data_IF_326845194808
#
_entry.id   IF_326845194808
#
_cell.length_a   1.000
_cell.length_b   1.000
_cell.length_c   1.000
_cell.angle_alpha   90.00
_cell.angle_beta   90.00
_cell.angle_gamma   90.00
#
_symmetry.space_group_name_H-M   'P 1'
#
loop_
_entity.id
_entity.type
_entity.pdbx_description
1 polymer ?
#
# COMPACT_ATOMS: atom_id res chain seq x y z
N UNK A 1 -33.59 12.63 -42.47
CA UNK A 1 -32.58 13.39 -43.31
C UNK A 1 -32.52 12.57 -44.39
N UNK A 2 -31.81 13.23 -45.24
CA UNK A 2 -31.60 12.54 -46.51
C UNK A 2 -30.04 12.88 -46.67
N UNK A 3 -29.77 11.83 -47.52
CA UNK A 3 -27.89 11.49 -47.23
C UNK A 3 -27.18 12.46 -48.22
N UNK A 4 -27.83 13.11 -49.15
CA UNK A 4 -27.31 14.30 -50.24
C UNK A 4 -27.08 15.75 -49.10
N UNK A 5 -28.02 15.58 -47.69
CA UNK A 5 -27.30 17.09 -46.94
C UNK A 5 -26.25 16.62 -46.39
N UNK A 6 -25.89 15.36 -46.07
CA UNK A 6 -23.81 15.02 -45.90
C UNK A 6 -23.16 15.49 -46.60
N UNK A 7 -22.94 15.83 -47.96
CA UNK A 7 -21.96 16.27 -49.01
C UNK A 7 -22.19 17.65 -49.44
N UNK A 8 -23.39 18.08 -48.74
CA UNK A 8 -23.30 19.38 -48.94
C UNK A 8 -22.94 20.74 -47.96
N UNK A 9 -22.06 20.14 -46.97
CA UNK A 9 -22.03 20.79 -45.67
C UNK A 9 -20.46 21.13 -45.76
N UNK A 10 -19.60 21.99 -46.81
CA UNK A 10 -18.77 23.14 -47.05
C UNK A 10 -18.57 23.66 -45.63
N UNK A 11 -18.81 23.06 -44.31
CA UNK A 11 -18.37 23.99 -43.31
C UNK A 11 -16.65 23.62 -43.69
N UNK A 12 -15.73 25.04 -43.07
CA UNK A 12 -14.70 25.18 -43.29
C UNK A 12 -14.23 24.04 -42.90
N UNK A 13 -13.01 23.27 -43.78
CA UNK A 13 -12.63 21.60 -43.83
C UNK A 13 -11.63 22.26 -42.18
N UNK A 14 -11.84 21.07 -40.86
CA UNK A 14 -11.25 21.41 -40.22
C UNK A 14 -10.04 21.26 -40.28
N UNK A 15 -9.24 21.89 -40.52
CA UNK A 15 -7.61 21.11 -40.73
C UNK A 15 -7.22 21.02 -39.29
N UNK A 16 -7.47 19.68 -39.11
CA UNK A 16 -6.42 19.07 -37.72
C UNK A 16 -4.81 19.49 -37.69
N UNK A 17 -4.66 20.37 -36.92
CA UNK A 17 -3.41 20.97 -36.61
C UNK A 17 -2.51 19.96 -36.60
N UNK A 18 -1.39 20.02 -37.47
CA UNK A 18 -0.64 18.84 -38.14
C UNK A 18 0.43 18.94 -36.37
N UNK A 19 -0.01 18.44 -35.66
CA UNK A 19 1.03 18.04 -34.39
C UNK A 19 2.12 17.56 -34.72
N UNK A 20 3.08 18.11 -34.91
CA UNK A 20 4.69 17.13 -34.66
C UNK A 20 4.68 15.98 -33.68
N UNK A 21 5.61 14.84 -34.36
CA UNK A 21 5.70 14.32 -33.48
C UNK A 21 6.20 14.40 -31.54
N UNK A 22 6.87 15.34 -31.79
CA UNK A 22 7.03 16.08 -30.51
C UNK A 22 6.01 16.46 -29.65
N UNK A 23 5.25 17.08 -30.32
CA UNK A 23 4.22 17.72 -29.54
C UNK A 23 3.12 16.39 -28.85
N UNK A 24 2.99 15.60 -29.83
CA UNK A 24 2.09 13.98 -29.23
C UNK A 24 3.15 13.58 -28.47
N UNK A 25 4.59 13.55 -28.16
CA UNK A 25 5.42 13.37 -27.06
C UNK A 25 4.42 13.88 -25.53
N UNK A 26 4.79 14.99 -25.47
CA UNK A 26 4.32 16.08 -23.95
C UNK A 26 3.21 15.37 -23.60
N UNK A 27 2.00 15.00 -24.70
CA UNK A 27 0.72 14.35 -23.86
C UNK A 27 0.74 12.98 -23.57
N UNK A 28 1.73 12.02 -24.20
CA UNK A 28 2.23 10.77 -24.05
C UNK A 28 3.06 10.35 -23.36
N UNK A 29 2.79 9.65 -22.38
CA UNK A 29 3.81 8.96 -21.88
C UNK A 29 5.11 8.24 -22.35
N UNK A 30 5.37 7.97 -23.53
CA UNK A 30 5.91 7.16 -24.27
C UNK A 30 5.98 7.24 -25.55
N UNK A 31 6.82 7.06 -26.44
CA UNK A 31 7.13 6.37 -27.77
C UNK A 31 6.90 4.73 -27.96
N UNK A 32 7.11 3.98 -26.63
CA UNK A 32 7.25 2.75 -26.75
C UNK A 32 5.75 2.39 -26.30
N UNK A 33 5.30 3.45 -25.38
CA UNK A 33 3.50 3.02 -25.23
C UNK A 33 3.00 2.87 -26.55
N UNK A 34 2.55 4.18 -27.35
CA UNK A 34 1.73 3.91 -28.81
C UNK A 34 2.22 3.02 -29.31
N UNK A 35 3.85 2.37 -29.55
CA UNK A 35 3.89 1.10 -30.76
C UNK A 35 3.30 0.30 -29.71
N UNK A 36 3.03 -0.13 -28.54
CA UNK A 36 2.65 -1.12 -27.47
C UNK A 36 0.93 -1.25 -27.77
N UNK A 37 0.41 0.19 -27.93
CA UNK A 37 -1.00 0.34 -28.33
C UNK A 37 -1.25 0.17 -29.73
N UNK A 38 -0.54 0.41 -30.65
CA UNK A 38 -0.92 -0.10 -32.20
C UNK A 38 -1.22 -1.47 -32.46
N UNK A 39 -0.20 -2.05 -31.61
CA UNK A 39 -0.05 -3.63 -31.27
C UNK A 39 -1.47 -4.58 -30.80
N UNK A 40 -1.94 -3.68 -29.36
CA UNK A 40 -3.35 -3.81 -28.96
C UNK A 40 -4.16 -3.76 -30.20
N UNK A 41 -4.53 -2.80 -30.65
CA UNK A 41 -5.56 -2.20 -31.79
C UNK A 41 -5.38 -3.04 -32.46
N UNK A 42 -4.70 -3.63 -33.16
CA UNK A 42 -4.64 -4.64 -34.38
C UNK A 42 -4.79 -6.09 -33.89
N UNK A 43 -4.55 -6.44 -32.62
CA UNK A 43 -4.73 -7.68 -32.18
C UNK A 43 -6.05 -8.06 -32.72
N UNK A 44 -6.43 -9.17 -33.13
CA UNK A 44 -7.55 -10.29 -33.56
C UNK A 44 -7.66 -11.41 -32.21
N UNK A 45 -9.06 -10.89 -31.38
CA UNK A 45 -9.83 -11.40 -30.83
C UNK A 45 -10.56 -12.55 -30.99
N UNK A 46 -10.41 -14.18 -30.93
CA UNK A 46 -10.85 -15.02 -31.32
C UNK A 46 -12.55 -14.86 -30.97
N UNK A 47 -13.16 -14.85 -31.23
CA UNK A 47 -14.35 -15.24 -30.86
C UNK A 47 -14.81 -16.52 -29.80
N UNK A 48 -14.25 -16.79 -28.97
CA UNK A 48 -14.08 -18.13 -27.93
C UNK A 48 -14.52 -17.97 -26.83
N UNK A 49 -15.76 -18.27 -26.16
CA UNK A 49 -15.82 -18.00 -25.05
C UNK A 49 -15.28 -18.65 -23.88
N UNK A 50 -14.73 -18.12 -22.97
CA UNK A 50 -14.02 -18.50 -21.88
C UNK A 50 -14.75 -18.78 -20.69
N UNK A 51 -16.11 -18.90 -20.42
CA UNK A 51 -16.68 -18.44 -19.64
C UNK A 51 -16.75 -19.91 -18.89
N UNK A 52 -16.62 -20.89 -20.25
CA UNK A 52 -17.03 -22.46 -19.95
C UNK A 52 -15.83 -22.95 -20.25
N UNK A 53 -14.82 -23.74 -19.51
CA UNK A 53 -14.01 -24.53 -20.01
C UNK A 53 -14.00 -25.70 -20.79
N UNK A 54 -14.84 -26.13 -21.46
CA UNK A 54 -15.11 -26.91 -22.24
C UNK A 54 -15.15 -26.32 -23.96
N UNK A 55 -14.85 -25.20 -24.04
CA UNK A 55 -15.09 -24.46 -25.40
C UNK A 55 -13.75 -24.60 -25.31
N UNK A 56 -12.63 -23.97 -24.64
CA UNK A 56 -10.90 -23.63 -25.22
C UNK A 56 -10.10 -25.22 -24.51
N UNK A 57 -10.22 -25.75 -23.29
CA UNK A 57 -10.09 -26.68 -22.73
C UNK A 57 -9.46 -28.06 -24.01
N UNK A 58 -8.83 -27.97 -24.74
CA UNK A 58 -9.01 -29.39 -25.70
C UNK A 58 -7.87 -30.45 -25.36
N UNK A 59 -6.99 -30.18 -24.13
CA UNK A 59 -5.81 -30.89 -24.05
C UNK A 59 -5.53 -30.52 -21.99
N UNK A 60 -5.14 -31.22 -21.35
CA UNK A 60 -5.01 -30.63 -20.51
C UNK A 60 -5.71 -30.34 -19.42
N UNK A 61 -5.75 -29.92 -17.98
CA UNK A 61 -6.87 -29.60 -16.99
C UNK A 61 -7.08 -28.09 -17.10
N UNK A 62 -8.49 -28.11 -17.21
CA UNK A 62 -8.96 -26.41 -17.13
C UNK A 62 -8.49 -25.66 -15.70
N UNK A 63 -8.66 -26.67 -14.77
CA UNK A 63 -8.04 -26.04 -13.72
C UNK A 63 -6.86 -25.62 -13.46
N UNK A 64 -5.87 -26.15 -13.81
CA UNK A 64 -4.77 -26.14 -14.39
C UNK A 64 -4.10 -24.54 -14.86
N UNK A 65 -4.91 -24.32 -15.70
CA UNK A 65 -5.09 -23.10 -17.03
C UNK A 65 -5.60 -21.95 -15.99
N UNK A 66 -6.63 -22.29 -15.51
CA UNK A 66 -7.07 -21.18 -14.96
C UNK A 66 -5.71 -21.11 -13.43
N UNK A 67 -5.43 -21.97 -12.52
CA UNK A 67 -4.23 -21.23 -11.46
C UNK A 67 -3.03 -20.88 -12.07
N UNK A 68 -2.33 -21.57 -13.13
CA UNK A 68 -1.70 -20.38 -14.03
C UNK A 68 -1.76 -19.14 -14.41
N UNK A 69 -2.99 -19.14 -14.60
CA UNK A 69 -3.84 -17.72 -15.53
C UNK A 69 -3.40 -16.83 -14.04
N UNK A 70 -4.17 -17.10 -12.99
CA UNK A 70 -3.73 -16.60 -11.92
C UNK A 70 -2.13 -15.94 -10.89
N UNK A 71 -1.70 -17.57 -11.09
CA UNK A 71 -0.51 -17.22 -10.87
C UNK A 71 0.38 -16.44 -11.36
N UNK A 72 -0.27 -15.80 -12.88
CA UNK A 72 1.03 -15.05 -13.74
C UNK A 72 0.47 -13.67 -13.47
N UNK A 73 -0.89 -13.68 -13.63
CA UNK A 73 -1.38 -11.84 -13.33
C UNK A 73 -0.92 -11.42 -11.78
N UNK A 74 -0.92 -12.28 -10.55
CA UNK A 74 -0.54 -11.72 -9.15
C UNK A 74 0.76 -11.90 -9.28
N UNK A 75 2.10 -12.53 -9.66
CA UNK A 75 3.48 -12.46 -9.58
C UNK A 75 3.94 -11.31 -10.86
N UNK A 76 3.19 -11.20 -11.93
CA UNK A 76 4.17 -10.52 -13.05
C UNK A 76 3.14 -9.02 -13.77
N UNK A 77 1.78 -9.28 -13.28
CA UNK A 77 1.00 -8.04 -13.72
C UNK A 77 1.87 -6.86 -12.81
N UNK A 78 2.15 -5.68 -13.72
CA UNK A 78 3.14 -4.44 -12.56
C UNK A 78 1.97 -3.72 -12.61
N UNK A 79 1.59 -3.76 -11.22
CA UNK A 79 0.41 -2.63 -10.38
C UNK A 79 1.12 -1.48 -10.54
N UNK A 80 2.15 -0.93 -10.03
CA UNK A 80 2.84 -0.15 -9.87
C UNK A 80 3.53 0.40 -11.35
N UNK A 81 3.41 0.20 -12.47
CA UNK A 81 4.45 0.05 -13.71
C UNK A 81 3.37 1.04 -14.71
N UNK A 82 4.44 1.77 -15.26
CA UNK A 82 4.36 2.38 -16.34
C UNK A 82 2.88 2.29 -17.12
N UNK A 83 2.61 3.28 -17.57
CA UNK A 83 1.16 2.61 -19.09
C UNK A 83 1.63 1.53 -19.85
N UNK A 84 2.85 1.99 -20.34
CA UNK A 84 3.64 1.20 -21.04
C UNK A 84 3.80 -0.47 -20.84
N UNK A 85 4.13 -0.73 -19.50
CA UNK A 85 4.38 -2.33 -18.58
C UNK A 85 2.99 -2.54 -18.60
N UNK A 86 1.86 -2.46 -18.49
CA UNK A 86 0.59 -2.64 -18.63
C UNK A 86 -0.05 -2.82 -19.40
N UNK A 87 0.34 -2.17 -20.85
CA UNK A 87 -0.13 -2.86 -22.10
C UNK A 87 0.92 -3.58 -22.45
N UNK A 88 1.96 -3.67 -22.52
CA UNK A 88 2.73 -4.57 -22.84
C UNK A 88 2.66 -6.45 -22.09
N UNK A 89 1.87 -6.02 -20.65
CA UNK A 89 1.54 -7.36 -20.33
C UNK A 89 0.43 -7.79 -20.65
N UNK A 90 -0.24 -7.13 -20.97
CA UNK A 90 -1.87 -7.31 -21.96
C UNK A 90 -1.62 -8.24 -23.35
N UNK A 91 -0.88 -7.35 -24.39
CA UNK A 91 -0.14 -7.44 -25.38
C UNK A 91 0.72 -8.98 -24.94
N UNK A 92 1.20 -9.20 -24.18
CA UNK A 92 1.71 -10.25 -24.13
C UNK A 92 1.05 -11.96 -23.28
N UNK A 93 -0.41 -11.39 -22.98
CA UNK A 93 -1.09 -11.95 -22.48
C UNK A 93 -2.14 -13.18 -23.11
N UNK A 94 -2.05 -14.37 -22.82
CA UNK A 94 -2.93 -15.19 -23.53
C UNK A 94 -4.92 -14.61 -23.51
N UNK A 95 -5.40 -14.97 -24.68
CA UNK A 95 -6.50 -14.42 -24.56
C UNK A 95 -7.37 -15.03 -23.28
N UNK A 96 -7.03 -16.50 -22.25
CA UNK A 96 -7.56 -16.76 -21.17
C UNK A 96 -7.20 -15.85 -19.99
N UNK A 97 -6.12 -15.71 -20.00
CA UNK A 97 -5.12 -14.50 -19.54
C UNK A 97 -5.82 -12.91 -19.24
N UNK A 98 -6.28 -12.65 -20.64
CA UNK A 98 -6.64 -11.61 -20.97
C UNK A 98 -8.53 -11.64 -19.90
N UNK A 99 -9.25 -12.99 -20.42
CA UNK A 99 -10.51 -13.14 -19.65
C UNK A 99 -10.09 -13.35 -18.38
N UNK A 100 -9.50 -13.65 -17.83
CA UNK A 100 -9.71 -14.37 -15.95
C UNK A 100 -9.31 -12.80 -15.45
N UNK A 101 -7.82 -11.94 -16.16
CA UNK A 101 -8.01 -10.66 -15.66
C UNK A 101 -8.59 -9.45 -15.87
N UNK A 102 -9.67 -9.74 -16.69
CA UNK A 102 -11.08 -9.00 -16.88
C UNK A 102 -12.02 -9.12 -15.99
N UNK A 103 -11.75 -10.46 -16.15
CA UNK A 103 -13.83 -10.57 -15.40
C UNK A 103 -14.03 -11.70 -13.93
N UNK A 104 -12.78 -12.54 -13.69
CA UNK A 104 -12.44 -13.25 -12.87
C UNK A 104 -10.99 -12.83 -11.51
N UNK A 105 -10.74 -11.85 -12.16
CA UNK A 105 -9.42 -11.64 -11.18
C UNK A 105 -9.78 -10.41 -10.35
N UNK A 106 -9.69 -10.63 -8.98
CA UNK A 106 -10.24 -9.43 -8.26
C UNK A 106 -9.45 -8.29 -8.17
N UNK A 107 -9.84 -7.13 -8.96
CA UNK A 107 -9.11 -5.83 -9.10
C UNK A 107 -10.42 -4.95 -8.52
N UNK A 108 -11.02 -5.23 -7.54
CA UNK A 108 -11.39 -4.39 -6.78
C UNK A 108 -9.68 -3.73 -5.59
N UNK A 109 -9.74 -2.23 -6.28
CA UNK A 109 -8.90 -1.51 -5.30
C UNK A 109 -9.78 -1.29 -3.93
N UNK A 110 -9.92 -2.09 -2.65
CA UNK A 110 -10.20 -2.07 -2.03
C UNK A 110 -9.46 -1.37 -0.85
N UNK A 111 -10.02 -0.06 -0.56
CA UNK A 111 -9.67 0.51 0.76
C UNK A 111 -10.58 0.04 2.13
N UNK A 112 -9.87 0.55 2.94
CA UNK A 112 -10.21 -0.08 4.61
C UNK A 112 -11.15 1.49 4.59
N UNK A 113 -12.13 1.75 5.29
CA UNK A 113 -13.02 2.65 5.81
C UNK A 113 -12.90 2.92 7.31
N UNK A 114 -12.16 3.47 7.94
CA UNK A 114 -12.63 3.71 9.33
C UNK A 114 -13.75 4.80 9.96
N UNK A 115 -14.60 4.52 10.21
CA UNK A 115 -16.13 5.14 11.00
C UNK A 115 -16.25 5.20 12.27
N UNK A 116 -14.71 5.86 13.04
CA UNK A 116 -15.13 5.96 13.96
C UNK A 116 -15.43 4.85 14.99
N UNK A 117 -15.72 4.49 14.73
CA UNK A 117 -15.95 2.85 15.15
C UNK A 117 -15.44 1.38 15.32
N UNK A 118 -14.39 1.58 14.28
CA UNK A 118 -13.68 0.22 13.60
C UNK A 118 -12.43 -0.08 13.75
N UNK A 119 -11.27 -0.52 13.61
CA UNK A 119 -10.06 -0.48 13.64
C UNK A 119 -9.48 -2.22 13.38
N UNK A 120 -8.26 -2.00 13.29
CA UNK A 120 -7.76 -2.81 12.66
C UNK A 120 -6.29 -3.67 13.89
N UNK A 121 -6.64 -4.96 14.27
CA UNK A 121 -5.40 -5.53 15.09
C UNK A 121 -4.74 -6.17 14.42
N UNK A 122 -3.22 -6.05 14.47
CA UNK A 122 -2.23 -7.09 13.59
C UNK A 122 -1.63 -7.69 15.04
N UNK A 123 -1.38 -9.01 15.28
CA UNK A 123 -0.87 -8.99 16.37
C UNK A 123 0.65 -9.56 15.60
N UNK A 124 1.60 -8.85 16.61
CA UNK A 124 3.30 -8.96 16.02
C UNK A 124 4.26 -9.70 16.84
N UNK A 125 3.68 -10.75 17.43
CA UNK A 125 4.47 -11.27 18.15
C UNK A 125 4.62 -12.75 17.54
N UNK A 126 5.78 -13.29 17.70
CA UNK A 126 6.70 -14.74 17.00
C UNK A 126 5.26 -15.66 17.13
N UNK A 127 4.54 -16.54 16.77
CA UNK A 127 3.48 -17.85 17.18
C UNK A 127 4.39 -18.74 17.33
N UNK A 128 4.83 -18.51 18.63
CA UNK A 128 5.45 -19.46 20.04
C UNK A 128 4.20 -20.84 20.06
N UNK A 129 4.21 -21.72 19.92
CA UNK A 129 4.04 -22.86 20.48
C UNK A 129 3.77 -23.01 22.01
N UNK A 130 4.01 -22.40 22.62
CA UNK A 130 3.96 -21.59 23.88
C UNK A 130 2.22 -21.92 24.75
N UNK A 131 1.94 -21.83 24.10
CA UNK A 131 -0.05 -22.43 24.06
C UNK A 131 -0.22 -23.88 23.86
N UNK A 132 0.71 -24.67 23.28
CA UNK A 132 0.74 -25.79 23.06
C UNK A 132 -0.21 -25.66 21.23
N UNK A 133 0.30 -27.10 20.49
CA UNK A 133 0.07 -26.96 19.44
C UNK A 133 -1.09 -28.31 19.37
N UNK A 134 -2.17 -28.06 20.74
CA UNK A 134 -3.19 -29.07 20.71
C UNK A 134 -4.48 -28.90 19.87
N UNK A 135 -4.30 -29.91 18.77
CA UNK A 135 -5.55 -29.93 17.79
C UNK A 135 -5.14 -28.89 16.40
N UNK A 136 -3.86 -28.47 16.82
CA UNK A 136 -3.25 -27.89 15.08
C UNK A 136 -1.98 -28.88 14.26
N UNK A 137 -1.99 -29.12 13.19
CA UNK A 137 -0.67 -29.37 12.82
C UNK A 137 0.25 -28.77 12.74
N UNK A 138 1.58 -29.05 12.79
CA UNK A 138 2.66 -28.45 12.58
C UNK A 138 3.04 -27.40 11.41
N UNK A 139 2.15 -27.39 10.03
CA UNK A 139 1.87 -26.42 8.93
C UNK A 139 1.17 -25.26 9.60
N UNK A 140 -0.04 -25.41 9.94
CA UNK A 140 -0.92 -24.53 9.96
C UNK A 140 -0.14 -24.03 11.28
N UNK A 141 0.38 -24.44 12.24
CA UNK A 141 1.32 -23.34 13.20
C UNK A 141 2.60 -22.55 12.78
N UNK A 142 3.13 -22.95 11.77
CA UNK A 142 4.03 -22.28 11.31
C UNK A 142 4.63 -21.56 10.11
N UNK A 143 3.59 -22.08 9.20
CA UNK A 143 3.24 -21.87 7.79
C UNK A 143 3.11 -20.42 7.82
N UNK A 144 2.24 -19.75 8.03
CA UNK A 144 1.13 -18.34 8.03
C UNK A 144 2.01 -17.68 8.76
N UNK A 145 3.16 -18.22 9.93
CA UNK A 145 3.76 -16.87 10.65
C UNK A 145 5.14 -16.31 9.93
N UNK A 146 5.62 -15.17 11.07
CA UNK A 146 6.36 -14.64 10.33
C UNK A 146 7.86 -15.26 10.63
N UNK A 147 8.71 -15.81 9.41
CA UNK A 147 10.06 -16.11 9.07
C UNK A 147 10.72 -15.48 9.90
N UNK A 148 11.23 -16.31 10.58
CA UNK A 148 12.39 -15.38 11.61
C UNK A 148 14.11 -15.61 10.33
N UNK A 149 14.90 -13.77 10.29
CA UNK A 149 15.36 -14.14 9.46
C UNK A 149 15.87 -12.98 9.59
N UNK A 150 17.35 -12.80 11.02
CA UNK A 150 18.06 -11.89 11.61
C UNK A 150 18.96 -11.01 10.36
N UNK A 151 19.65 -11.84 9.14
CA UNK A 151 19.89 -11.34 8.33
C UNK A 151 19.35 -10.50 7.12
N UNK A 152 17.80 -10.17 7.63
CA UNK A 152 16.68 -9.66 6.52
C UNK A 152 16.01 -8.65 7.64
N UNK A 153 16.53 -8.71 9.08
CA UNK A 153 15.86 -8.03 10.41
C UNK A 153 14.51 -8.61 10.75
N UNK A 154 14.25 -9.82 10.47
CA UNK A 154 12.94 -10.26 10.59
C UNK A 154 13.14 -10.78 12.27
N UNK A 155 13.36 -10.10 13.22
CA UNK A 155 13.53 -11.07 14.55
C UNK A 155 12.33 -10.98 15.24
N UNK A 156 11.44 -9.85 14.88
CA UNK A 156 10.33 -9.50 15.51
C UNK A 156 9.56 -8.95 14.75
N UNK A 157 8.31 -9.12 14.70
CA UNK A 157 7.38 -7.64 13.89
C UNK A 157 7.13 -6.30 14.88
N UNK A 158 7.26 -5.46 14.29
CA UNK A 158 6.82 -3.77 14.67
C UNK A 158 8.37 -3.61 15.59
N UNK A 159 8.93 -4.29 15.84
CA UNK A 159 10.31 -3.36 16.32
C UNK A 159 10.47 -1.91 15.92
N UNK A 160 11.50 -1.49 16.65
CA UNK A 160 12.24 -0.15 16.46
C UNK A 160 13.39 -0.53 16.54
N UNK A 161 14.62 -0.37 16.24
CA UNK A 161 15.47 -0.30 16.48
C UNK A 161 16.56 0.92 16.12
N UNK A 162 16.79 1.94 16.65
CA UNK A 162 17.65 3.17 16.77
C UNK A 162 18.55 3.20 15.61
N UNK A 163 19.49 1.90 15.45
CA UNK A 163 19.96 2.59 14.51
C UNK A 163 20.04 1.78 13.35
N UNK A 164 18.65 1.10 13.16
CA UNK A 164 17.89 0.64 12.06
C UNK A 164 17.40 1.73 10.81
N UNK A 165 16.21 2.18 12.19
CA UNK A 165 15.12 3.11 12.07
C UNK A 165 14.14 2.40 11.44
N UNK A 166 13.08 2.83 11.16
CA UNK A 166 11.85 2.75 10.49
C UNK A 166 10.89 3.68 9.70
N UNK A 167 10.27 3.08 8.80
CA UNK A 167 9.35 3.80 7.65
C UNK A 167 8.07 3.14 8.08
N UNK A 168 6.94 4.58 8.25
CA UNK A 168 5.86 3.95 8.04
C UNK A 168 5.20 4.68 6.51
N UNK A 169 4.33 4.00 5.54
CA UNK A 169 4.04 4.52 4.35
C UNK A 169 2.54 3.52 4.28
N UNK A 170 1.82 4.70 3.76
CA UNK A 170 0.02 4.00 3.29
C UNK A 170 -0.46 5.32 2.21
N UNK A 171 -1.15 4.99 1.60
CA UNK A 171 -1.69 6.11 1.23
C UNK A 171 -3.05 6.54 1.88
N UNK A 172 -3.94 7.87 2.19
CA UNK A 172 -4.36 8.01 3.04
C UNK A 172 -5.73 9.04 2.53
N UNK A 173 -6.87 8.99 3.03
CA UNK A 173 -8.15 10.05 2.47
C UNK A 173 -8.44 10.50 3.60
N UNK A 174 -8.52 11.49 4.02
CA UNK A 174 -9.04 12.37 5.52
C UNK A 174 -9.97 12.59 5.09
N UNK A 175 -11.48 12.63 5.50
CA UNK A 175 -12.52 13.47 5.21
C UNK A 175 -12.89 14.42 6.07
N UNK A 176 -12.31 14.64 7.14
CA UNK A 176 -12.04 15.59 7.77
C UNK A 176 -10.91 15.86 8.70
N UNK A 177 -10.77 17.06 9.11
CA UNK A 177 -9.63 17.36 10.16
C UNK A 177 -10.65 17.43 11.31
N UNK A 178 -9.75 16.65 12.64
CA UNK A 178 -10.12 16.20 13.85
C UNK A 178 -9.65 16.85 14.53
N UNK A 179 -10.48 17.74 15.48
CA UNK A 179 -9.64 18.78 16.79
C UNK A 179 -9.18 18.11 17.34
N UNK A 180 -9.74 16.83 17.73
CA UNK A 180 -9.39 15.29 18.85
C UNK A 180 -7.99 14.98 18.41
N UNK A 181 -7.52 14.41 19.14
CA UNK A 181 -6.34 13.39 18.52
C UNK A 181 -6.55 12.23 18.04
N UNK A 182 -6.59 11.82 17.13
CA UNK A 182 -7.27 10.42 16.63
C UNK A 182 -6.10 10.03 16.02
N UNK A 183 -5.63 8.83 16.50
CA UNK A 183 -4.52 7.81 16.03
C UNK A 183 -4.45 6.99 14.71
N UNK A 184 -3.57 6.93 13.80
CA UNK A 184 -3.74 6.42 12.54
C UNK A 184 -3.16 5.28 12.97
N UNK A 185 -2.15 4.99 13.56
CA UNK A 185 -1.27 3.75 13.71
C UNK A 185 -1.09 4.32 15.20
N UNK A 186 -1.08 2.52 16.38
CA UNK A 186 -0.38 2.81 17.37
C UNK A 186 0.06 1.62 16.93
N UNK A 187 1.47 0.95 17.67
CA UNK A 187 2.32 0.13 17.89
C UNK A 187 2.44 -0.09 19.62
N UNK A 188 2.20 -1.21 20.31
CA UNK A 188 2.64 -0.94 21.37
C UNK A 188 2.58 -2.47 22.39
N UNK A 189 3.17 -3.23 23.35
CA UNK A 189 3.19 -3.84 24.26
C UNK A 189 2.09 -4.27 24.87
N UNK A 190 2.56 -5.41 26.04
CA UNK A 190 2.25 -4.97 27.40
C UNK A 190 3.21 -3.88 27.92
N UNK A 191 2.49 -3.15 29.06
CA UNK A 191 2.89 -2.41 30.27
C UNK A 191 4.46 -2.47 30.14
N UNK A 192 5.46 -1.66 29.97
CA UNK A 192 6.80 -0.93 29.73
C UNK A 192 6.94 -1.51 28.66
N UNK A 193 6.85 -2.38 27.46
CA UNK A 193 7.60 -2.59 26.22
C UNK A 193 7.77 -1.31 25.28
N UNK A 194 7.38 -0.15 25.79
CA UNK A 194 7.56 1.33 24.39
C UNK A 194 6.14 1.41 23.50
N UNK A 195 6.27 2.08 23.15
CA UNK A 195 5.36 2.58 22.25
C UNK A 195 5.42 3.60 20.82
N UNK A 196 4.84 3.38 19.88
CA UNK A 196 5.03 3.89 18.22
C UNK A 196 3.48 4.50 18.36
N UNK A 197 3.03 5.95 18.14
CA UNK A 197 1.90 6.18 17.73
C UNK A 197 1.78 7.34 16.74
N UNK A 198 1.41 6.87 15.86
CA UNK A 198 0.67 8.07 14.98
C UNK A 198 -0.15 8.94 15.18
N UNK A 199 -0.44 10.09 14.99
CA UNK A 199 -1.85 10.29 15.28
C UNK A 199 -2.38 11.55 14.78
N UNK A 200 -2.95 12.07 14.18
CA UNK A 200 -3.54 13.73 13.77
C UNK A 200 -4.19 14.03 14.68
N UNK A 201 -4.37 15.84 14.59
CA UNK A 201 -4.73 16.62 15.14
C UNK A 201 -4.83 17.80 14.39
N UNK A 202 -5.90 18.63 14.54
CA UNK A 202 -5.83 20.16 13.96
C UNK A 202 -4.71 20.22 12.21
N UNK A 203 -5.42 18.96 11.69
CA UNK A 203 -4.60 19.00 10.41
C UNK A 203 -2.88 18.32 10.76
N UNK A 204 -2.58 18.61 12.03
CA UNK A 204 -0.95 18.26 12.14
C UNK A 204 -0.89 16.70 12.16
N UNK A 205 -0.12 16.14 11.94
CA UNK A 205 0.50 14.77 11.97
C UNK A 205 1.53 14.88 13.07
N UNK A 206 1.23 13.56 14.21
CA UNK A 206 2.25 13.81 15.59
C UNK A 206 2.94 12.18 15.14
N UNK A 207 4.21 11.90 15.68
CA UNK A 207 5.36 10.72 15.43
C UNK A 207 5.41 10.55 16.77
N UNK A 208 5.02 10.19 17.74
CA UNK A 208 5.43 9.86 18.94
C UNK A 208 6.21 8.17 19.21
N UNK A 209 7.53 8.35 20.33
CA UNK A 209 7.98 7.36 20.51
C UNK A 209 8.64 7.40 21.55
N UNK A 210 8.11 6.00 22.55
CA UNK A 210 8.72 6.24 23.68
C UNK A 210 9.38 4.97 24.07
N UNK A 211 10.34 5.12 24.66
CA UNK A 211 11.09 3.70 25.00
C UNK A 211 10.74 2.69 25.59
N UNK A 212 10.72 1.61 25.82
CA UNK A 212 10.23 0.69 26.95
C UNK A 212 11.43 0.47 27.81
N UNK A 213 11.51 1.14 28.88
CA UNK A 213 11.99 1.15 30.01
C UNK A 213 11.90 1.55 31.55
N UNK A 214 12.29 1.94 32.95
CA UNK A 214 11.95 2.44 33.80
C UNK A 214 11.84 4.02 33.71
N UNK A 215 12.74 4.62 32.59
CA UNK A 215 12.92 5.53 32.98
C UNK A 215 12.63 6.08 31.20
N UNK A 216 11.23 5.96 30.93
CA UNK A 216 10.58 6.26 29.30
C UNK A 216 11.69 7.52 28.77
N UNK A 217 11.85 7.08 27.85
CA UNK A 217 12.51 8.33 26.78
C UNK A 217 11.51 8.65 25.74
N UNK A 218 11.11 9.98 25.74
CA UNK A 218 10.07 10.36 24.67
C UNK A 218 10.79 10.78 23.26
N UNK A 219 10.06 10.92 22.37
CA UNK A 219 10.41 11.35 21.03
C UNK A 219 9.28 11.82 20.47
N UNK A 220 8.67 12.99 20.15
CA UNK A 220 7.39 13.44 20.00
C UNK A 220 7.35 14.71 18.76
N UNK A 221 7.95 14.43 17.29
CA UNK A 221 7.99 15.14 16.34
C UNK A 221 6.45 15.30 15.94
N UNK A 222 6.34 16.85 15.64
CA UNK A 222 4.97 17.12 15.03
C UNK A 222 4.63 17.35 13.58
N UNK A 223 4.53 17.27 12.77
CA UNK A 223 4.35 17.67 10.74
C UNK A 223 3.34 18.02 10.77
N UNK A 224 3.53 19.67 10.64
CA UNK A 224 2.39 20.57 10.39
C UNK A 224 1.51 21.32 9.13
N UNK A 225 0.07 20.92 9.28
CA UNK A 225 -0.70 20.86 8.09
C UNK A 225 -0.55 20.03 7.08
N UNK A 226 0.55 18.74 7.83
CA UNK A 226 0.58 17.70 6.40
C UNK A 226 -1.29 16.99 5.90
N UNK A 227 -2.08 16.66 6.78
CA UNK A 227 -3.21 16.91 6.32
C UNK A 227 -4.22 17.69 5.82
N UNK A 228 -4.01 18.31 5.22
CA UNK A 228 -4.95 19.65 4.68
C UNK A 228 -5.76 19.35 3.31
N UNK A 229 -5.34 18.37 2.87
CA UNK A 229 -5.83 17.96 1.42
C UNK A 229 -7.00 16.71 1.60
N UNK A 230 -8.42 16.48 1.64
CA UNK A 230 -8.71 15.80 1.73
C UNK A 230 -9.76 14.93 1.24
N UNK A 231 -8.27 14.63 -0.35
CA UNK A 231 -8.01 13.76 -1.11
C UNK A 231 -7.17 12.47 -0.79
N UNK A 232 -7.23 11.85 -1.44
CA UNK A 232 -6.16 11.00 -1.42
C UNK A 232 -4.72 10.70 -1.47
N UNK A 233 -3.58 10.52 -0.84
CA UNK A 233 -2.39 11.29 -0.81
C UNK A 233 -1.75 10.08 0.01
N UNK A 234 -0.83 9.92 -0.85
CA UNK A 234 0.49 8.90 -0.29
C UNK A 234 0.94 9.68 1.16
N UNK A 235 1.47 9.16 1.85
CA UNK A 235 2.32 9.72 2.95
C UNK A 235 3.48 8.48 3.40
N UNK A 236 4.47 8.87 4.48
CA UNK A 236 5.67 8.13 4.68
C UNK A 236 6.22 9.11 5.83
N UNK A 237 6.46 8.37 6.81
CA UNK A 237 7.03 8.77 7.82
C UNK A 237 8.66 7.99 8.07
N UNK A 238 9.34 8.47 8.20
CA UNK A 238 10.22 7.83 8.65
C UNK A 238 11.39 8.05 9.91
N UNK A 239 11.78 7.14 10.90
CA UNK A 239 12.80 7.85 12.02
C UNK A 239 13.79 7.09 12.12
N UNK A 240 15.16 7.80 12.07
CA UNK A 240 16.01 6.46 12.30
C UNK A 240 16.98 7.99 14.23
N UNK A 241 17.42 6.60 14.87
CA UNK A 241 18.00 7.05 16.11
C UNK A 241 19.50 6.67 16.06
N UNK A 242 20.53 7.65 16.22
CA UNK A 242 21.72 7.47 16.03
C UNK A 242 22.52 8.19 16.81
N UNK A 243 23.86 7.46 17.49
CA UNK A 243 24.43 8.52 18.21
C UNK A 243 24.86 10.02 18.25
N UNK A 244 24.41 10.20 16.95
CA UNK A 244 24.10 11.84 17.24
C UNK A 244 22.93 12.23 17.16
N UNK A 245 21.67 11.80 17.74
CA UNK A 245 20.60 12.07 17.26
C UNK A 245 19.52 11.45 17.02
N UNK A 246 18.26 11.73 17.09
CA UNK A 246 17.30 11.05 16.75
C UNK A 246 16.80 12.17 15.83
N UNK A 247 16.52 11.61 14.10
CA UNK A 247 15.26 12.66 13.18
C UNK A 247 14.06 11.90 12.77
N UNK A 248 13.66 12.55 12.26
CA UNK A 248 12.31 11.99 11.91
C UNK A 248 11.79 12.99 10.41
N UNK A 249 11.65 12.53 9.74
CA UNK A 249 11.26 12.90 8.16
C UNK A 249 9.52 12.50 7.83
N UNK A 250 8.74 13.66 7.41
CA UNK A 250 7.46 13.34 6.62
C UNK A 250 7.56 13.08 4.92
N UNK A 251 6.59 12.63 4.19
CA UNK A 251 7.01 12.28 2.82
C UNK A 251 5.30 12.42 2.35
N UNK A 252 5.05 13.33 1.35
CA UNK A 252 3.88 13.63 0.69
C UNK A 252 4.16 13.13 -0.70
N UNK A 253 2.94 12.15 -0.95
CA UNK A 253 3.20 11.96 -2.87
C UNK A 253 4.34 11.88 -3.66
N UNK A 254 5.16 11.50 -2.25
CA UNK A 254 7.26 11.10 -2.47
C UNK A 254 7.71 12.26 -2.31
N UNK A 255 7.11 13.35 -2.31
CA UNK A 255 8.21 14.57 -1.76
C UNK A 255 8.63 14.84 -0.41
N UNK A 256 9.40 14.95 -0.20
CA UNK A 256 10.05 15.35 1.20
C UNK A 256 8.89 16.62 1.61
N UNK A 257 8.45 16.59 2.58
CA UNK A 257 7.33 17.41 3.61
C UNK A 257 8.03 18.05 4.68
N UNK A 258 8.64 17.64 5.35
CA UNK A 258 9.31 18.33 6.28
C UNK A 258 10.42 17.57 7.26
N UNK A 259 11.50 17.88 7.66
CA UNK A 259 12.70 17.22 8.45
C UNK A 259 12.98 17.82 9.63
N UNK A 260 12.44 16.99 10.74
CA UNK A 260 12.04 17.57 12.15
C UNK A 260 13.76 17.75 12.39
N UNK A 261 14.95 17.73 11.77
CA UNK A 261 16.27 17.44 11.83
C UNK A 261 16.45 16.26 13.47
N UNK A 262 18.15 16.71 13.64
CA UNK A 262 18.35 15.50 14.44
C UNK A 262 18.16 16.50 15.94
N UNK A 263 17.46 15.73 16.65
CA UNK A 263 17.47 16.19 18.09
C UNK A 263 18.20 15.40 19.26
N UNK A 264 19.29 15.90 20.01
CA UNK A 264 20.42 15.39 20.79
C UNK A 264 19.69 14.60 21.71
N UNK A 265 18.83 13.56 21.37
CA UNK A 265 18.44 12.49 21.96
C UNK A 265 18.16 11.50 21.65
N UNK A 266 18.56 10.26 22.16
CA UNK A 266 18.39 8.67 21.37
C UNK A 266 17.40 8.15 21.71
N UNK A 267 16.44 7.55 21.48
CA UNK A 267 15.81 6.23 21.89
C UNK A 267 16.43 5.16 21.25
N UNK A 268 16.90 3.86 22.11
CA UNK A 268 17.87 2.92 21.83
C UNK A 268 16.77 2.23 20.86
N UNK A 269 15.83 1.21 21.58
CA UNK A 269 15.15 0.71 21.12
C UNK A 269 13.68 0.49 21.94
N UNK A 270 12.87 -0.26 20.46
CA UNK A 270 11.23 -0.64 21.58
C UNK A 270 11.28 -1.99 20.93
N UNK A 271 11.22 -2.98 21.86
CA UNK A 271 11.81 -4.11 21.57
C UNK A 271 10.34 -4.80 22.19
N UNK A 272 9.38 -5.83 21.38
CA UNK A 272 8.65 -6.86 21.88
C UNK A 272 9.22 -7.55 23.70
N UNK A 273 8.02 -7.59 24.00
CA UNK A 273 8.30 -8.30 25.86
C UNK A 273 7.41 -9.44 25.71
N UNK A 274 7.00 -10.19 26.75
CA UNK A 274 6.69 -10.99 26.75
C UNK A 274 4.94 -11.65 25.44
N UNK A 275 4.66 -10.49 25.44
CA UNK A 275 3.43 -10.47 24.29
C UNK A 275 3.88 -9.92 22.82
N UNK A 276 5.08 -10.11 22.29
CA UNK A 276 5.07 -9.37 21.47
C UNK A 276 4.25 -7.15 21.32
N UNK A 277 4.90 -7.35 20.51
CA UNK A 277 4.54 -5.65 19.96
C UNK A 277 2.94 -5.95 19.10
N UNK A 278 1.68 -5.23 19.19
CA UNK A 278 1.11 -5.21 18.33
C UNK A 278 0.38 -3.80 17.63
N UNK A 279 0.11 -4.18 16.97
CA UNK A 279 0.21 -2.58 15.78
C UNK A 279 -1.71 -2.96 15.99
N UNK A 280 -2.10 -1.44 15.91
CA UNK A 280 -3.90 -0.40 15.79
C UNK A 280 -3.94 -0.15 14.99
N UNK A 281 -4.71 -0.46 13.65
CA UNK A 281 -4.94 0.67 12.66
C UNK A 281 -6.46 1.10 13.18
N UNK A 282 -5.76 3.04 12.58
CA UNK A 282 -6.93 3.44 13.21
C UNK A 282 -7.57 3.41 14.32
N UNK A 283 -6.93 2.77 15.53
CA UNK A 283 -7.80 3.02 16.83
C UNK A 283 -5.58 3.31 17.80
N UNK A 284 -6.05 3.70 18.99
CA UNK A 284 -4.86 4.31 19.79
C UNK A 284 -5.00 2.92 21.39
N UNK A 285 -5.82 1.84 20.91
CA UNK A 285 -5.39 0.51 21.93
C UNK A 285 -7.05 -0.01 21.61
N UNK A 286 -6.97 -1.24 22.10
CA UNK A 286 -8.49 -1.85 22.14
C UNK A 286 -9.45 -1.80 23.39
N UNK A 287 -9.20 -0.72 24.38
CA UNK A 287 -9.56 -0.33 25.60
C UNK A 287 -10.70 1.07 25.25
N UNK A 288 -11.08 0.91 26.67
CA UNK A 288 -12.71 1.76 26.54
C UNK A 288 -12.65 2.94 25.83
N UNK A 289 -11.88 3.67 25.52
CA UNK A 289 -12.38 4.88 24.68
C UNK A 289 -10.79 4.69 23.83
N UNK A 290 -10.99 4.45 22.81
CA UNK A 290 -9.56 4.60 21.67
C UNK A 290 -10.04 5.75 20.46
N UNK A 291 -8.65 6.70 20.38
CA UNK A 291 -8.99 8.05 19.39
C UNK A 291 -9.48 7.18 18.40
N UNK A 292 -10.63 6.60 17.90
CA UNK A 292 -10.43 6.20 16.93
C UNK A 292 -10.60 7.20 15.57
N UNK A 293 -10.05 6.30 14.65
CA UNK A 293 -9.84 7.32 13.27
C UNK A 293 -10.95 7.42 12.08
N UNK A 294 -11.45 8.30 11.78
CA UNK A 294 -12.15 8.55 10.57
C UNK A 294 -11.93 8.80 9.29
N UNK A 295 -11.56 7.92 8.20
CA UNK A 295 -11.33 7.82 7.10
C UNK A 295 -10.79 6.40 6.23
N UNK A 296 -10.24 6.83 4.88
CA UNK A 296 -9.80 5.96 4.29
C UNK A 296 -8.27 5.08 4.24
N UNK A 297 -8.20 4.08 4.50
CA UNK A 297 -6.45 3.92 4.17
C UNK A 297 -6.37 2.70 2.85
N UNK A 298 -5.08 2.77 2.53
CA UNK A 298 -4.75 1.77 1.41
C UNK A 298 -3.61 1.48 1.76
N UNK A 299 -2.97 0.36 1.32
CA UNK A 299 -1.60 -0.26 1.20
C UNK A 299 -0.42 0.44 2.45
N UNK A 300 -0.95 -0.11 3.84
CA UNK A 300 -0.52 0.21 4.66
C UNK A 300 0.74 -1.15 4.80
N UNK A 301 2.30 -0.08 4.74
CA UNK A 301 3.62 -0.74 4.51
C UNK A 301 4.36 -0.38 6.12
N UNK A 302 4.86 -1.32 6.68
CA UNK A 302 5.75 -0.99 8.02
C UNK A 302 7.77 -1.61 7.50
N UNK A 303 8.00 -0.84 7.51
CA UNK A 303 9.10 -1.41 7.14
C UNK A 303 10.57 -0.96 8.14
N UNK A 304 10.96 -1.87 8.17
CA UNK A 304 12.59 -1.57 9.04
C UNK A 304 13.93 -1.40 7.84
N UNK A 305 14.38 -0.01 8.25
CA UNK A 305 15.44 0.13 7.69
C UNK A 305 17.08 -0.21 8.09
#
# INVERSE_FOLDING_TARGET
MSIKNLFNNTGTPKIQKSVTSDELVDQVESSDFIDAKKKQFNEVIPPIDFADPSNFAKFGSAELYYEKAFERIHNYYPYDGTLHEKVEFENSSSYLDKYVFDNLYPRTNGYLNFLNSNYIKVFGGPHTASSGMVGKTLDSTFDDSMKYDEAKKRTSAFEFRGEDGITIEFWLKVPSISAGQKAILHITGAAGSGEIKLSQQNGNVNLGLISGSGTAVKFEPSFSNIFTDLNWNHYAFTVLSSSSGITAKAYKNGQLFEDQGATPRNIPHILPTTHGLNAFIGSSSADAAPDLFTGSMDEFRFWKT
#
